data_IF_136911157023
#
_entry.id   IF_136911157023
#
_cell.length_a   1.000
_cell.length_b   1.000
_cell.length_c   1.000
_cell.angle_alpha   90.00
_cell.angle_beta   90.00
_cell.angle_gamma   90.00
#
_symmetry.space_group_name_H-M   'P 1'
#
loop_
_entity.id
_entity.type
_entity.pdbx_description
1 polymer ?
#
# COMPACT_ATOMS: atom_id res chain seq x y z
N UNK A 1 15.79 -1.92 -30.67
CA UNK A 1 14.69 -2.92 -30.24
C UNK A 1 14.49 -1.56 -29.11
N UNK A 2 13.44 -0.72 -29.21
CA UNK A 2 13.30 -0.02 -27.64
C UNK A 2 11.98 -1.10 -26.80
N UNK A 3 12.62 -1.61 -25.59
CA UNK A 3 11.29 -2.80 -25.12
C UNK A 3 10.31 -1.62 -24.43
N UNK A 4 9.23 -1.69 -25.06
CA UNK A 4 7.63 -0.64 -24.44
C UNK A 4 7.90 -1.42 -22.94
N UNK A 5 8.41 -1.17 -21.67
CA UNK A 5 8.57 -1.18 -20.70
C UNK A 5 7.09 0.07 -19.60
N UNK A 6 6.79 0.80 -20.54
CA UNK A 6 5.87 1.92 -19.94
C UNK A 6 4.17 1.43 -19.51
N UNK A 7 3.96 0.18 -19.98
CA UNK A 7 2.54 -0.13 -19.80
C UNK A 7 1.99 -1.09 -18.34
N UNK A 8 3.09 -1.31 -17.82
CA UNK A 8 2.89 -2.01 -16.00
C UNK A 8 3.01 -0.99 -15.24
N UNK A 9 4.24 0.16 -15.30
CA UNK A 9 4.21 0.74 -14.27
C UNK A 9 3.25 2.01 -13.94
N UNK A 10 2.45 2.24 -15.48
CA UNK A 10 1.01 3.20 -14.79
C UNK A 10 0.38 2.53 -14.39
N UNK A 11 0.53 1.50 -14.02
CA UNK A 11 -0.89 0.06 -13.46
C UNK A 11 -0.51 0.63 -11.95
N UNK A 12 1.02 0.76 -12.08
CA UNK A 12 1.52 0.26 -10.20
C UNK A 12 0.85 1.10 -9.61
N UNK A 13 1.52 2.57 -10.24
CA UNK A 13 1.77 3.68 -9.61
C UNK A 13 0.14 3.88 -9.16
N UNK A 14 -0.84 3.74 -10.41
CA UNK A 14 -2.43 4.16 -9.90
C UNK A 14 -2.84 3.15 -8.58
N UNK A 15 -2.69 2.23 -8.23
CA UNK A 15 -2.87 1.85 -7.38
C UNK A 15 -2.20 2.14 -5.80
N UNK A 16 -1.27 2.70 -5.88
CA UNK A 16 -0.47 3.53 -4.40
C UNK A 16 -1.17 4.83 -4.22
N UNK A 17 -1.57 5.76 -5.58
CA UNK A 17 -2.95 6.75 -5.76
C UNK A 17 -3.87 6.44 -4.92
N UNK A 18 -4.43 5.21 -5.64
CA UNK A 18 -5.65 5.26 -5.04
C UNK A 18 -5.74 4.49 -3.84
N UNK A 19 -4.77 3.76 -3.24
CA UNK A 19 -4.57 3.55 -1.71
C UNK A 19 -4.21 5.17 -0.72
N UNK A 20 -3.77 5.97 -1.32
CA UNK A 20 -3.24 7.38 -0.15
C UNK A 20 -4.51 8.27 -0.67
N UNK A 21 -5.59 8.19 -1.73
CA UNK A 21 -6.88 8.62 -2.06
C UNK A 21 -7.77 8.01 -1.11
N UNK A 22 -8.29 6.81 -0.85
CA UNK A 22 -8.65 6.09 0.00
C UNK A 22 -8.10 6.56 1.70
N UNK A 23 -7.25 6.56 2.10
CA UNK A 23 -6.36 6.81 3.22
C UNK A 23 -6.47 8.21 3.48
N UNK A 24 -6.71 9.37 2.62
CA UNK A 24 -6.98 10.58 2.68
C UNK A 24 -8.13 10.49 2.81
N UNK A 25 -9.13 10.04 2.60
CA UNK A 25 -10.72 10.06 3.13
C UNK A 25 -10.96 9.13 4.27
N UNK A 26 -9.98 8.97 5.16
CA UNK A 26 -10.11 8.12 6.47
C UNK A 26 -10.15 8.82 7.82
N UNK A 27 -10.12 10.15 7.37
CA UNK A 27 -10.11 10.57 8.68
C UNK A 27 -8.91 10.29 9.64
N UNK A 28 -7.53 9.85 9.70
CA UNK A 28 -6.86 8.72 10.01
C UNK A 28 -5.77 9.70 9.69
N UNK A 29 -4.88 9.80 10.66
CA UNK A 29 -3.26 9.93 10.27
C UNK A 29 -2.79 8.73 10.06
N UNK A 30 -1.41 8.53 9.43
CA UNK A 30 -0.99 7.88 8.77
C UNK A 30 -0.35 6.08 9.77
N UNK A 31 -0.04 7.28 10.90
CA UNK A 31 0.33 6.23 11.87
C UNK A 31 -1.29 5.22 12.34
N UNK A 32 -2.43 5.70 12.62
CA UNK A 32 -3.12 5.14 12.89
C UNK A 32 -4.14 3.81 11.74
N UNK A 33 -3.59 4.46 10.96
CA UNK A 33 -4.30 3.69 9.42
C UNK A 33 -2.76 2.35 9.41
N UNK A 34 -1.86 2.43 9.71
CA UNK A 34 -0.39 1.77 9.87
C UNK A 34 -0.70 0.67 11.18
N UNK A 35 -1.13 1.42 12.31
CA UNK A 35 -1.62 0.05 13.36
C UNK A 35 -2.69 -0.63 12.70
N UNK A 36 -4.02 0.18 12.28
CA UNK A 36 -4.87 -0.22 11.90
C UNK A 36 -4.79 -1.15 11.11
N UNK A 37 -4.02 -1.76 10.18
CA UNK A 37 -3.82 -2.60 9.08
C UNK A 37 -2.79 -3.38 9.72
N UNK A 38 -1.67 -3.25 10.57
CA UNK A 38 -0.74 -4.35 11.50
C UNK A 38 -1.58 -4.65 12.51
N UNK A 39 -2.24 -5.79 12.02
CA UNK A 39 -3.35 -6.53 12.68
C UNK A 39 -2.93 -7.14 14.00
N UNK A 40 -1.21 -8.20 13.52
CA UNK A 40 -0.58 -8.50 15.00
C UNK A 40 0.38 -7.93 15.17
N UNK A 41 0.35 -6.78 15.05
CA UNK A 41 1.84 -5.37 15.87
C UNK A 41 2.91 -6.29 15.63
N UNK A 42 3.55 -6.49 14.60
CA UNK A 42 5.03 -6.98 14.56
C UNK A 42 5.69 -5.41 13.77
N UNK A 43 5.03 -4.60 13.53
CA UNK A 43 5.85 -3.55 13.12
C UNK A 43 5.79 -3.57 11.74
N UNK A 44 5.44 -4.51 10.98
CA UNK A 44 5.44 -4.41 9.67
C UNK A 44 4.08 -4.95 9.07
N UNK A 45 3.58 -4.33 7.86
CA UNK A 45 2.32 -4.66 7.08
C UNK A 45 2.85 -6.00 6.40
N UNK A 46 2.30 -6.87 6.11
CA UNK A 46 2.10 -8.17 5.34
C UNK A 46 1.17 -8.01 4.31
N UNK A 47 0.74 -8.88 3.08
CA UNK A 47 0.14 -9.02 2.07
C UNK A 47 -1.39 -8.88 2.36
N UNK A 48 -1.45 -10.29 3.29
CA UNK A 48 -2.95 -10.34 4.05
C UNK A 48 -3.43 -9.11 4.89
N UNK A 49 -2.70 -8.67 5.41
CA UNK A 49 -3.02 -7.55 6.25
C UNK A 49 -3.38 -6.40 5.69
N UNK A 50 -2.31 -5.73 4.67
CA UNK A 50 -2.33 -4.89 3.78
C UNK A 50 -3.98 -5.21 3.62
N UNK A 51 -4.44 -6.40 2.75
CA UNK A 51 -6.12 -6.67 1.94
C UNK A 51 -6.89 -6.06 3.42
N UNK A 52 -6.55 -6.42 4.13
CA UNK A 52 -7.77 -6.78 5.11
C UNK A 52 -8.34 -5.50 5.90
N UNK A 53 -6.78 -4.79 6.12
CA UNK A 53 -6.46 -3.60 6.30
C UNK A 53 -7.25 -2.39 5.32
N UNK A 54 -7.33 -1.98 4.29
CA UNK A 54 -8.00 -1.66 3.09
C UNK A 54 -9.74 -1.72 3.13
N UNK A 55 -9.68 -3.33 3.39
CA UNK A 55 -10.94 -3.38 3.02
C UNK A 55 -12.00 -2.85 4.72
N UNK A 56 -11.00 -2.86 5.96
CA UNK A 56 -11.60 -2.50 7.13
C UNK A 56 -11.76 -0.97 7.02
N UNK A 57 -10.98 -0.12 6.76
CA UNK A 57 -11.17 1.32 6.57
C UNK A 57 -11.39 1.75 5.57
N UNK A 58 -11.71 1.50 4.36
CA UNK A 58 -12.27 2.23 3.41
C UNK A 58 -13.34 1.50 2.71
N UNK A 59 -13.73 0.20 3.34
CA UNK A 59 -15.14 -0.54 3.03
C UNK A 59 -14.99 -1.13 0.95
N UNK A 60 -13.68 -0.96 0.91
CA UNK A 60 -13.53 -0.92 -0.75
C UNK A 60 -12.68 -2.26 -0.88
N UNK A 61 -12.85 -3.54 -1.41
CA UNK A 61 -12.16 -4.54 -1.87
C UNK A 61 -11.46 -4.07 -2.82
N UNK A 62 -9.76 -4.43 -2.25
CA UNK A 62 -9.01 -4.48 -3.89
C UNK A 62 -8.77 -5.89 -4.20
N UNK A 63 -8.03 -5.84 -5.20
CA UNK A 63 -7.94 -7.08 -5.97
C UNK A 63 -6.29 -7.64 -5.39
N UNK A 64 -5.87 -8.76 -4.99
CA UNK A 64 -4.31 -9.21 -4.84
C UNK A 64 -3.67 -9.13 -5.97
N UNK A 65 -4.07 -9.08 -6.96
CA UNK A 65 -2.95 -7.88 -8.05
C UNK A 65 -2.50 -6.73 -7.42
N UNK A 66 -3.56 -5.98 -7.10
CA UNK A 66 -3.57 -5.02 -6.74
C UNK A 66 -2.49 -4.28 -5.55
N UNK A 67 -2.65 -5.33 -4.48
CA UNK A 67 -2.60 -5.10 -3.15
C UNK A 67 -0.38 -5.85 -3.47
N UNK A 68 -0.63 -6.80 -4.00
CA UNK A 68 0.82 -7.45 -4.74
C UNK A 68 1.97 -5.63 -5.20
N UNK A 69 0.73 -5.50 -5.80
CA UNK A 69 1.49 -4.18 -7.07
C UNK A 69 1.64 -3.05 -5.51
N UNK A 70 1.06 -2.68 -4.92
CA UNK A 70 1.52 -1.58 -3.76
C UNK A 70 2.19 -1.77 -2.86
N UNK A 71 2.20 -3.53 -2.19
CA UNK A 71 3.31 -3.62 -1.55
C UNK A 71 4.61 -3.57 -1.94
N UNK A 72 4.96 -3.79 -3.76
CA UNK A 72 6.08 -4.20 -4.09
C UNK A 72 6.10 -2.43 -4.66
N UNK A 73 5.52 -1.13 -4.15
CA UNK A 73 5.96 0.19 -4.01
C UNK A 73 6.70 0.67 -2.84
N UNK A 74 5.77 -0.15 -2.08
CA UNK A 74 5.75 0.67 -0.31
C UNK A 74 7.07 -0.44 0.15
N UNK A 75 7.68 -1.09 0.00
CA UNK A 75 8.46 -2.23 0.00
C UNK A 75 10.11 -1.90 -0.51
N UNK A 76 10.86 -0.49 0.20
CA UNK A 76 11.82 -0.21 -0.57
C UNK A 76 13.14 -0.80 -0.22
N UNK A 77 13.02 -1.91 0.63
CA UNK A 77 14.24 -2.83 1.20
C UNK A 77 13.83 -4.00 0.60
N UNK A 78 12.96 -4.41 0.07
CA UNK A 78 12.58 -5.67 -0.45
C UNK A 78 12.42 -6.93 0.75
N UNK A 79 11.91 -6.42 1.34
CA UNK A 79 11.74 -7.46 2.49
C UNK A 79 10.12 -8.14 2.73
N UNK A 80 9.24 -8.33 1.36
CA UNK A 80 8.20 -8.38 1.12
C UNK A 80 7.12 -8.09 2.25
N UNK A 81 7.58 -6.98 3.14
CA UNK A 81 7.01 -6.63 4.22
C UNK A 81 6.81 -4.71 4.12
N UNK A 82 6.34 -4.16 4.99
CA UNK A 82 6.60 -2.58 4.45
C UNK A 82 6.07 -2.21 5.96
N UNK A 83 7.57 -1.83 6.67
CA UNK A 83 7.31 -1.37 8.07
C UNK A 83 6.88 0.35 7.79
N UNK A 84 6.90 0.85 8.92
CA UNK A 84 6.04 2.65 9.16
C UNK A 84 6.62 3.25 8.60
N UNK A 85 8.11 3.44 8.61
CA UNK A 85 9.01 4.29 7.49
C UNK A 85 8.74 4.18 6.17
N UNK A 86 8.54 3.25 5.54
CA UNK A 86 8.42 3.15 3.89
C UNK A 86 6.79 2.91 4.09
N UNK A 87 5.78 2.52 4.64
CA UNK A 87 4.29 3.05 3.99
C UNK A 87 4.47 4.76 4.40
N UNK A 88 4.80 5.40 5.40
CA UNK A 88 5.18 7.01 5.62
C UNK A 88 5.48 7.61 4.71
N UNK A 89 6.86 6.96 4.11
CA UNK A 89 7.49 7.56 2.97
C UNK A 89 7.18 7.69 1.72
N UNK A 90 6.68 6.49 1.10
CA UNK A 90 5.98 6.02 0.16
C UNK A 90 4.28 6.56 -0.12
N UNK A 91 3.97 7.06 0.79
CA UNK A 91 2.31 7.45 1.25
C UNK A 91 2.45 9.00 0.90
N UNK A 92 4.10 9.62 1.43
CA UNK A 92 4.28 10.85 1.57
C UNK A 92 4.89 11.76 0.36
N UNK A 93 5.27 11.04 -0.94
CA UNK A 93 5.41 11.33 -2.20
C UNK A 93 3.70 10.93 -2.94
N UNK A 94 2.69 11.19 -2.36
CA UNK A 94 1.62 11.22 -3.28
C UNK A 94 0.52 12.15 -2.40
#
# INVERSE_FOLDING_TARGET
MAEDTGSDELSIEKAIEALAGLLKQSEMTLDEIFDKIDADSDGKISGPELYNGIKDITGNNMSLGQISKIIKILDDNNDNRVDANEFKNALAKY
#
